data_IF_702428063546
#
_entry.id   IF_702428063546
#
_cell.length_a   1.000
_cell.length_b   1.000
_cell.length_c   1.000
_cell.angle_alpha   90.00
_cell.angle_beta   90.00
_cell.angle_gamma   90.00
#
_symmetry.space_group_name_H-M   'P 1'
#
loop_
_entity.id
_entity.type
_entity.pdbx_description
1 polymer ?
#
# COMPACT_ATOMS: atom_id res chain seq x y z
N UNK A 1 92.01 -41.70 -7.63
CA UNK A 1 91.45 -42.61 -8.84
C UNK A 1 89.56 -42.23 -8.40
N UNK A 2 89.41 -40.63 -9.17
CA UNK A 2 88.10 -40.00 -8.85
C UNK A 2 86.71 -40.93 -9.06
N UNK A 3 86.23 -40.59 -8.10
CA UNK A 3 85.07 -41.60 -8.73
C UNK A 3 83.48 -40.54 -8.50
N UNK A 4 82.94 -39.89 -9.84
CA UNK A 4 81.76 -39.47 -9.64
C UNK A 4 80.26 -40.21 -9.38
N UNK A 5 79.62 -38.99 -8.93
CA UNK A 5 78.57 -39.29 -9.03
C UNK A 5 77.31 -39.07 -9.94
N UNK A 6 76.55 -40.25 -10.48
CA UNK A 6 75.19 -40.18 -11.34
C UNK A 6 73.82 -39.61 -11.38
N UNK A 7 73.60 -38.31 -11.90
CA UNK A 7 72.44 -37.50 -11.16
C UNK A 7 71.62 -38.25 -12.46
N UNK A 8 70.48 -38.70 -11.67
CA UNK A 8 69.34 -38.98 -12.26
C UNK A 8 68.36 -37.88 -12.58
N UNK A 9 68.10 -37.67 -14.02
CA UNK A 9 66.72 -36.08 -13.85
C UNK A 9 65.73 -37.18 -14.45
N UNK A 10 64.95 -36.62 -13.21
CA UNK A 10 63.33 -37.14 -13.60
C UNK A 10 62.74 -36.04 -14.60
N UNK A 11 62.67 -35.89 -15.63
CA UNK A 11 61.55 -35.74 -16.37
C UNK A 11 60.26 -35.50 -16.33
N UNK A 12 59.61 -34.67 -15.39
CA UNK A 12 58.11 -34.23 -15.27
C UNK A 12 57.35 -33.95 -16.75
N UNK A 13 56.78 -34.63 -17.23
CA UNK A 13 56.27 -34.55 -18.40
C UNK A 13 54.57 -33.42 -18.18
N UNK A 14 54.97 -32.20 -18.31
CA UNK A 14 53.88 -31.29 -18.49
C UNK A 14 52.92 -31.44 -19.75
N UNK A 15 51.65 -31.95 -19.27
CA UNK A 15 50.56 -32.11 -19.82
C UNK A 15 49.92 -30.83 -20.32
N UNK A 16 49.71 -30.09 -20.85
CA UNK A 16 49.04 -28.99 -21.02
C UNK A 16 47.56 -28.86 -21.02
N UNK A 17 46.70 -28.30 -20.56
CA UNK A 17 45.20 -28.72 -20.20
C UNK A 17 44.65 -27.70 -21.29
N UNK A 18 44.37 -28.29 -22.75
CA UNK A 18 43.56 -28.27 -23.71
C UNK A 18 41.79 -28.30 -23.08
N UNK A 19 41.85 -26.68 -22.46
CA UNK A 19 40.73 -26.71 -22.14
C UNK A 19 40.18 -25.28 -23.59
N UNK A 20 39.67 -25.58 -24.41
CA UNK A 20 38.29 -24.94 -25.50
C UNK A 20 37.79 -24.28 -23.92
N UNK A 21 38.34 -23.00 -23.86
CA UNK A 21 37.00 -22.14 -23.11
C UNK A 21 36.47 -21.35 -24.15
N UNK A 22 35.34 -22.01 -24.56
CA UNK A 22 34.49 -21.09 -25.47
C UNK A 22 33.88 -20.05 -24.22
N UNK A 23 34.57 -18.66 -24.49
CA UNK A 23 33.85 -17.39 -23.40
C UNK A 23 32.67 -17.86 -23.66
N UNK A 24 32.33 -17.61 -22.79
CA UNK A 24 30.24 -17.66 -22.57
C UNK A 24 29.72 -16.00 -22.72
N UNK A 25 29.72 -15.47 -23.72
CA UNK A 25 29.38 -14.40 -24.33
C UNK A 25 28.01 -14.08 -23.66
N UNK A 26 27.87 -13.60 -22.35
CA UNK A 26 26.93 -13.14 -21.79
C UNK A 26 26.66 -11.50 -21.81
N UNK A 27 25.25 -11.17 -22.28
CA UNK A 27 24.91 -10.21 -22.61
C UNK A 27 25.00 -8.94 -21.49
N UNK A 28 25.65 -8.16 -21.86
CA UNK A 28 26.02 -6.68 -21.22
C UNK A 28 24.25 -6.70 -20.08
N UNK A 29 24.04 -6.23 -19.26
CA UNK A 29 22.91 -6.02 -18.92
C UNK A 29 23.28 -5.06 -17.75
N UNK A 30 23.51 -3.53 -18.67
CA UNK A 30 23.51 -2.05 -18.25
C UNK A 30 21.43 -1.89 -18.25
N UNK A 31 21.36 -2.70 -17.25
CA UNK A 31 19.59 -2.83 -17.54
C UNK A 31 18.54 -1.54 -17.95
N UNK A 32 17.78 -1.94 -18.98
CA UNK A 32 16.96 -1.10 -18.80
C UNK A 32 16.21 -1.14 -18.08
N UNK A 33 15.75 -2.51 -17.02
CA UNK A 33 15.42 -2.42 -15.58
C UNK A 33 15.31 -1.66 -14.46
N UNK A 34 17.02 -0.95 -14.26
CA UNK A 34 17.24 -0.44 -13.12
C UNK A 34 16.69 1.15 -13.79
N UNK A 35 17.02 1.40 -15.02
CA UNK A 35 16.59 2.95 -15.66
C UNK A 35 15.09 2.88 -15.31
N UNK A 36 14.28 1.94 -15.67
CA UNK A 36 13.07 1.75 -15.52
C UNK A 36 11.99 2.04 -14.28
N UNK A 37 12.93 1.07 -13.24
CA UNK A 37 12.64 0.88 -11.85
C UNK A 37 12.75 2.70 -11.29
N UNK A 38 14.08 2.82 -11.80
CA UNK A 38 14.25 4.41 -11.21
C UNK A 38 13.29 5.20 -11.58
N UNK A 39 13.05 5.47 -12.97
CA UNK A 39 11.62 6.42 -13.62
C UNK A 39 10.79 5.69 -12.86
N UNK A 40 9.77 4.79 -12.16
CA UNK A 40 8.85 4.26 -11.26
C UNK A 40 9.22 4.69 -9.94
N UNK A 41 10.23 4.80 -9.49
CA UNK A 41 10.09 5.12 -8.25
C UNK A 41 10.64 6.81 -7.79
N UNK A 42 11.25 7.60 -8.77
CA UNK A 42 11.99 8.95 -8.58
C UNK A 42 10.54 10.07 -9.34
N UNK A 43 9.73 9.43 -10.31
CA UNK A 43 8.68 9.83 -10.66
C UNK A 43 7.60 10.08 -9.72
N UNK A 44 8.28 11.56 -9.06
CA UNK A 44 6.51 12.40 -8.07
C UNK A 44 5.61 12.20 -8.58
N UNK A 45 4.36 11.88 -8.20
CA UNK A 45 2.92 12.28 -9.02
C UNK A 45 2.85 14.12 -9.03
N UNK A 46 3.44 14.56 -9.87
CA UNK A 46 2.79 15.86 -10.75
C UNK A 46 1.11 15.74 -10.60
N UNK A 47 1.08 16.73 -9.69
CA UNK A 47 -0.54 17.11 -9.50
C UNK A 47 -0.65 17.49 -11.00
N UNK A 48 -1.39 16.74 -12.28
CA UNK A 48 -1.87 17.17 -13.35
C UNK A 48 -2.84 18.60 -12.81
N UNK A 49 -2.23 19.14 -12.63
CA UNK A 49 -2.62 21.08 -13.07
C UNK A 49 -3.53 20.99 -14.69
N UNK A 50 -4.65 20.89 -14.47
CA UNK A 50 -5.62 20.98 -15.18
C UNK A 50 -5.54 22.37 -16.74
N UNK A 51 -4.90 20.74 -17.88
CA UNK A 51 -5.23 22.06 -19.27
C UNK A 51 -6.82 21.58 -19.22
N UNK A 52 -7.44 22.87 -19.99
CA UNK A 52 -8.10 23.43 -20.63
C UNK A 52 -8.92 22.48 -21.53
N UNK A 53 -10.66 22.50 -20.96
CA UNK A 53 -11.79 22.16 -21.46
C UNK A 53 -11.70 22.48 -23.04
N UNK A 54 -11.56 21.80 -24.33
CA UNK A 54 -12.22 22.86 -25.15
C UNK A 54 -13.45 21.79 -26.04
N UNK A 55 -14.30 22.24 -26.64
CA UNK A 55 -15.54 21.54 -27.12
C UNK A 55 -15.27 20.51 -28.13
N UNK A 56 -16.93 19.81 -28.01
CA UNK A 56 -17.17 18.59 -28.84
C UNK A 56 -17.67 19.01 -30.07
N UNK A 57 -16.74 18.49 -31.14
CA UNK A 57 -17.62 18.82 -32.59
C UNK A 57 -17.98 17.51 -32.76
N UNK A 58 -19.35 17.42 -33.46
CA UNK A 58 -20.09 16.46 -33.98
C UNK A 58 -18.99 15.83 -35.56
N UNK A 59 -19.16 14.27 -35.66
CA UNK A 59 -19.77 14.21 -36.83
C UNK A 59 -19.31 12.23 -37.10
N UNK A 60 -20.57 11.47 -37.12
CA UNK A 60 -20.92 10.27 -37.92
C UNK A 60 -20.15 9.43 -38.40
N UNK A 61 -20.04 8.24 -38.70
CA UNK A 61 -20.35 7.06 -39.14
C UNK A 61 -19.94 5.65 -39.05
N UNK A 62 -21.40 4.93 -39.52
CA UNK A 62 -21.92 3.25 -39.73
C UNK A 62 -20.85 2.71 -39.82
N UNK A 63 -20.72 1.38 -39.29
CA UNK A 63 -20.90 0.25 -40.28
C UNK A 63 -20.86 -1.70 -39.08
N UNK A 64 -22.22 -2.27 -39.90
CA UNK A 64 -22.31 -3.26 -39.32
C UNK A 64 -20.47 -4.29 -39.62
N UNK A 65 -20.55 -5.67 -38.86
CA UNK A 65 -20.51 -6.19 -39.52
C UNK A 65 -20.40 -7.64 -38.70
N UNK A 66 -21.48 -8.19 -38.74
CA UNK A 66 -22.00 -9.36 -37.94
C UNK A 66 -20.77 -10.80 -38.06
N UNK A 67 -20.85 -11.29 -37.56
CA UNK A 67 -20.02 -13.16 -37.78
C UNK A 67 -20.89 -13.69 -36.48
N UNK A 68 -21.27 -14.68 -37.39
CA UNK A 68 -21.38 -15.91 -37.27
C UNK A 68 -20.68 -17.12 -36.59
N UNK A 69 -20.68 -17.98 -35.28
CA UNK A 69 -19.49 -18.88 -34.76
C UNK A 69 -20.14 -19.75 -33.49
N UNK A 70 -21.03 -21.21 -34.09
CA UNK A 70 -21.71 -21.99 -33.36
C UNK A 70 -20.31 -22.68 -32.30
N UNK A 71 -21.16 -22.91 -31.15
CA UNK A 71 -21.33 -24.23 -30.52
C UNK A 71 -19.86 -25.36 -30.79
N UNK A 72 -19.31 -26.36 -29.86
CA UNK A 72 -19.89 -26.56 -28.11
C UNK A 72 -18.47 -27.16 -28.02
N UNK A 73 -17.47 -27.49 -26.71
CA UNK A 73 -18.57 -28.29 -25.33
C UNK A 73 -17.32 -28.59 -24.28
N UNK A 74 -17.69 -28.73 -23.44
CA UNK A 74 -16.97 -29.66 -22.31
C UNK A 74 -17.30 -29.24 -20.64
N UNK A 75 -18.51 -29.67 -20.15
CA UNK A 75 -18.53 -29.48 -19.17
C UNK A 75 -17.67 -29.84 -17.64
N UNK A 76 -16.81 -29.14 -17.50
CA UNK A 76 -16.24 -29.17 -15.90
C UNK A 76 -16.70 -28.56 -14.62
N UNK A 77 -17.59 -29.21 -13.99
CA UNK A 77 -18.50 -28.07 -13.27
C UNK A 77 -17.44 -27.97 -11.69
N UNK A 78 -16.22 -27.44 -11.94
CA UNK A 78 -15.53 -27.08 -10.68
C UNK A 78 -16.51 -25.60 -10.28
N UNK A 79 -17.45 -25.51 -9.58
CA UNK A 79 -18.31 -24.77 -8.76
C UNK A 79 -17.28 -24.09 -7.86
N UNK A 80 -17.03 -22.69 -8.99
CA UNK A 80 -15.52 -22.03 -8.29
C UNK A 80 -16.22 -21.27 -7.56
N UNK A 81 -15.47 -21.21 -5.82
CA UNK A 81 -15.89 -20.89 -4.72
C UNK A 81 -16.49 -19.46 -4.73
N UNK A 82 -17.78 -19.25 -4.95
CA UNK A 82 -18.71 -18.42 -4.68
C UNK A 82 -17.91 -16.80 -3.70
N UNK A 83 -17.46 -16.16 -4.29
CA UNK A 83 -16.39 -15.19 -3.52
C UNK A 83 -17.35 -14.75 -2.20
N UNK A 84 -16.20 -15.45 -1.41
CA UNK A 84 -16.89 -15.12 -0.02
C UNK A 84 -16.82 -13.63 0.35
N UNK A 85 -16.64 -12.69 0.09
CA UNK A 85 -16.47 -11.20 0.35
C UNK A 85 -18.36 -10.84 -0.79
N UNK A 86 -18.39 -11.24 -1.51
CA UNK A 86 -19.58 -10.90 -2.47
C UNK A 86 -20.99 -11.37 -1.29
N UNK A 87 -21.32 -12.91 -0.81
CA UNK A 87 -21.56 -13.47 0.15
C UNK A 87 -21.71 -12.39 1.50
N UNK A 88 -20.73 -12.37 1.88
CA UNK A 88 -20.47 -11.31 2.93
C UNK A 88 -21.29 -9.83 2.81
N UNK A 89 -20.45 -9.37 2.46
CA UNK A 89 -21.05 -8.30 1.77
C UNK A 89 -22.81 -7.96 1.69
N UNK A 90 -23.24 -9.40 0.53
CA UNK A 90 -24.72 -9.09 0.41
C UNK A 90 -25.33 -9.36 2.06
N UNK A 91 -24.67 -10.15 2.92
CA UNK A 91 -25.06 -10.68 4.33
C UNK A 91 -25.48 -9.44 5.16
N UNK A 92 -24.17 -8.41 5.12
CA UNK A 92 -23.76 -7.17 5.52
C UNK A 92 -24.69 -6.44 5.51
N UNK A 93 -25.20 -6.49 4.31
CA UNK A 93 -26.39 -5.31 3.09
C UNK A 93 -27.52 -5.89 3.60
N UNK A 94 -28.15 -6.90 4.13
CA UNK A 94 -29.37 -7.51 4.17
C UNK A 94 -29.28 -7.34 5.75
N UNK A 95 -28.55 -7.50 6.46
CA UNK A 95 -28.39 -6.97 8.42
C UNK A 95 -28.41 -5.47 8.42
N UNK A 96 -28.24 -4.72 7.64
CA UNK A 96 -28.34 -3.26 7.76
C UNK A 96 -29.57 -2.77 7.43
N UNK A 97 -30.27 -3.54 6.13
CA UNK A 97 -31.49 -3.13 6.04
C UNK A 97 -32.59 -3.47 7.04
N UNK A 98 -32.28 -4.59 7.40
CA UNK A 98 -33.22 -4.85 8.56
C UNK A 98 -33.17 -4.44 10.06
N UNK A 99 -31.92 -3.87 10.25
CA UNK A 99 -31.87 -3.19 11.33
C UNK A 99 -32.49 -2.18 11.25
N UNK A 100 -32.65 -1.15 10.18
CA UNK A 100 -33.02 0.36 9.97
C UNK A 100 -34.64 -0.06 9.85
N UNK A 101 -35.19 -0.95 9.90
CA UNK A 101 -36.58 -1.17 9.89
C UNK A 101 -37.05 -1.99 11.01
N UNK A 102 -36.19 -1.53 11.83
CA UNK A 102 -37.29 -2.31 13.03
C UNK A 102 -36.98 -0.81 14.23
N UNK A 103 -36.30 0.31 14.06
CA UNK A 103 -35.98 1.17 14.69
C UNK A 103 -37.29 2.26 15.01
N UNK A 104 -38.62 2.15 14.49
CA UNK A 104 -39.99 3.06 14.49
C UNK A 104 -40.45 1.97 15.42
N UNK A 105 -40.36 2.60 17.33
CA UNK A 105 -41.17 2.62 18.35
C UNK A 105 -40.64 3.55 19.09
N UNK A 106 -41.19 4.43 19.23
CA UNK A 106 -41.50 4.93 21.07
C UNK A 106 -40.38 5.07 21.69
N UNK A 107 -40.23 6.32 22.32
CA UNK A 107 -39.32 7.08 23.40
C UNK A 107 -39.78 8.02 23.07
N UNK A 108 -40.86 9.20 23.97
CA UNK A 108 -41.07 10.38 24.35
C UNK A 108 -40.43 10.91 25.59
N UNK A 109 -38.80 10.10 25.69
CA UNK A 109 -38.22 10.32 26.90
C UNK A 109 -37.55 11.10 26.54
N UNK A 110 -37.64 12.88 26.70
CA UNK A 110 -36.43 13.63 26.31
C UNK A 110 -35.23 13.10 27.35
N UNK A 111 -34.35 12.53 26.74
CA UNK A 111 -32.67 12.44 27.39
C UNK A 111 -32.08 13.32 27.21
N UNK A 112 -31.83 14.50 28.00
CA UNK A 112 -30.89 15.68 27.57
C UNK A 112 -29.47 14.84 27.59
N UNK A 113 -29.31 15.56 26.64
CA UNK A 113 -27.41 14.81 25.56
C UNK A 113 -27.33 15.60 26.24
N UNK A 114 -26.17 14.72 27.72
CA UNK A 114 -24.42 14.84 28.11
C UNK A 114 -23.97 14.71 27.30
N UNK A 115 -22.92 15.53 27.23
CA UNK A 115 -21.76 16.01 26.46
C UNK A 115 -20.61 15.27 25.96
N UNK A 116 -21.11 13.59 26.01
CA UNK A 116 -20.98 11.91 26.09
C UNK A 116 -20.58 12.40 24.15
N UNK A 117 -21.54 13.35 23.55
CA UNK A 117 -21.67 12.58 22.08
C UNK A 117 -20.81 12.86 20.89
N UNK A 118 -19.75 13.66 21.26
CA UNK A 118 -18.88 13.72 19.81
C UNK A 118 -17.70 12.99 20.73
N UNK A 119 -17.56 11.85 21.01
CA UNK A 119 -16.47 10.48 20.82
C UNK A 119 -17.32 9.67 20.93
N UNK A 120 -17.06 8.89 19.77
CA UNK A 120 -16.72 7.64 18.96
C UNK A 120 -16.25 7.03 18.85
N UNK A 121 -16.35 5.45 20.07
CA UNK A 121 -15.03 4.70 20.40
C UNK A 121 -15.15 4.07 18.73
N UNK A 122 -15.94 3.64 18.37
CA UNK A 122 -16.25 2.44 17.31
C UNK A 122 -17.41 3.71 16.22
N UNK A 123 -16.57 3.97 15.27
CA UNK A 123 -16.95 5.04 14.43
C UNK A 123 -18.09 4.00 12.95
N UNK A 124 -17.48 3.05 12.82
CA UNK A 124 -17.87 1.37 12.05
C UNK A 124 -19.14 1.43 12.70
N UNK A 125 -19.77 0.80 14.27
CA UNK A 125 -20.66 0.30 14.58
C UNK A 125 -21.50 1.78 14.67
N UNK A 126 -21.16 2.90 14.82
CA UNK A 126 -21.96 3.79 15.24
C UNK A 126 -22.49 4.64 14.02
N UNK A 127 -21.67 4.64 12.83
CA UNK A 127 -22.33 5.44 11.96
C UNK A 127 -22.83 4.50 10.32
N UNK A 128 -22.58 2.97 10.55
CA UNK A 128 -23.72 2.48 10.07
C UNK A 128 -24.62 1.33 10.45
N UNK A 129 -25.16 1.19 12.18
CA UNK A 129 -25.57 0.55 12.79
C UNK A 129 -26.33 1.45 13.39
N UNK A 130 -26.15 2.78 14.19
CA UNK A 130 -26.90 3.32 15.18
C UNK A 130 -27.14 4.58 14.06
N UNK A 131 -26.66 5.18 13.41
CA UNK A 131 -27.43 5.85 12.24
C UNK A 131 -27.31 7.67 13.16
N UNK A 132 -26.93 8.05 13.75
CA UNK A 132 -27.01 8.88 15.07
C UNK A 132 -27.71 10.47 13.77
N UNK A 133 -28.34 10.77 14.40
CA UNK A 133 -29.01 12.16 13.94
C UNK A 133 -28.60 13.20 14.13
N UNK A 134 -28.25 13.19 15.38
CA UNK A 134 -28.73 14.56 16.31
C UNK A 134 -27.00 14.98 16.39
N UNK A 135 -25.89 14.62 15.55
CA UNK A 135 -24.79 14.96 16.24
C UNK A 135 -24.38 16.33 15.45
N UNK A 136 -24.29 17.24 16.41
CA UNK A 136 -23.85 18.74 15.69
C UNK A 136 -22.24 18.98 16.13
N UNK A 137 -21.38 19.41 15.26
CA UNK A 137 -19.86 20.18 15.01
C UNK A 137 -19.90 20.64 16.49
N UNK A 138 -19.29 20.50 17.82
CA UNK A 138 -18.98 21.15 18.80
C UNK A 138 -18.30 22.29 18.27
N UNK A 139 -17.42 22.39 17.88
CA UNK A 139 -16.89 23.91 17.51
C UNK A 139 -17.32 25.02 16.79
N UNK A 140 -18.47 24.39 15.79
CA UNK A 140 -18.91 25.67 15.50
C UNK A 140 -20.48 25.51 15.91
N UNK A 141 -20.78 24.60 16.70
CA UNK A 141 -22.40 24.07 17.55
C UNK A 141 -23.24 24.68 16.00
N UNK A 142 -23.20 24.88 14.56
CA UNK A 142 -24.22 24.67 14.12
C UNK A 142 -24.14 23.75 12.69
N UNK A 143 -23.35 23.47 12.66
CA UNK A 143 -23.16 21.71 11.32
C UNK A 143 -23.56 20.76 11.63
N UNK A 144 -24.36 20.00 11.29
CA UNK A 144 -25.03 18.63 11.83
C UNK A 144 -23.95 17.73 10.81
N UNK A 145 -23.51 17.05 12.03
CA UNK A 145 -22.54 15.76 11.51
C UNK A 145 -23.21 14.47 11.04
N UNK A 146 -23.16 14.05 9.73
CA UNK A 146 -23.24 13.01 8.95
C UNK A 146 -22.39 12.48 8.05
N UNK A 147 -22.27 10.79 7.96
CA UNK A 147 -21.63 10.20 7.16
C UNK A 147 -21.70 10.97 5.35
N UNK A 148 -20.47 11.85 5.17
CA UNK A 148 -20.33 11.85 3.76
C UNK A 148 -20.95 10.85 2.86
N UNK A 149 -21.23 11.27 1.50
CA UNK A 149 -20.91 10.12 0.21
C UNK A 149 -19.81 9.23 -0.26
N UNK A 150 -19.10 10.28 -0.18
CA UNK A 150 -17.36 10.04 -0.69
C UNK A 150 -16.60 10.77 -0.17
N UNK A 151 -14.65 10.32 -0.31
CA UNK A 151 -13.89 11.61 0.02
C UNK A 151 -13.92 12.34 -0.98
N UNK A 152 -13.90 12.27 -1.96
CA UNK A 152 -13.93 13.02 -3.00
C UNK A 152 -14.85 14.34 -2.75
N UNK A 153 -16.33 14.12 -2.51
CA UNK A 153 -17.18 15.08 -2.32
C UNK A 153 -17.35 15.68 -0.97
N UNK A 154 -16.20 15.59 -0.09
CA UNK A 154 -16.05 15.97 1.05
C UNK A 154 -15.93 17.36 1.40
N UNK A 155 -16.81 17.97 1.53
CA UNK A 155 -16.47 19.83 1.94
C UNK A 155 -16.21 20.06 3.47
N UNK A 156 -15.84 21.44 3.36
CA UNK A 156 -15.63 21.58 5.21
C UNK A 156 -16.46 21.30 6.35
N UNK A 157 -17.89 21.24 5.79
CA UNK A 157 -18.95 20.50 6.61
C UNK A 157 -18.84 19.01 6.95
N UNK A 158 -18.10 18.69 6.47
CA UNK A 158 -17.49 16.73 6.10
C UNK A 158 -17.57 16.06 7.53
N UNK A 159 -17.92 15.29 8.14
CA UNK A 159 -17.98 14.78 9.31
C UNK A 159 -16.02 14.19 9.00
N UNK A 160 -15.73 14.78 9.95
CA UNK A 160 -14.19 14.12 10.36
C UNK A 160 -13.66 13.79 12.06
N UNK A 161 -13.05 12.59 11.98
CA UNK A 161 -12.55 11.96 12.98
C UNK A 161 -11.17 12.47 13.58
N UNK A 162 -10.86 11.99 14.74
CA UNK A 162 -9.29 12.13 15.39
C UNK A 162 -9.54 10.80 15.65
N UNK A 163 -7.76 10.30 15.59
CA UNK A 163 -7.77 9.27 16.37
C UNK A 163 -7.75 8.81 17.66
N UNK A 164 -7.72 10.11 18.76
CA UNK A 164 -8.66 9.64 20.26
C UNK A 164 -10.11 9.48 19.89
N UNK A 165 -10.63 9.44 18.78
CA UNK A 165 -12.12 9.26 18.60
C UNK A 165 -13.17 10.49 18.73
N UNK A 166 -12.61 11.53 18.86
CA UNK A 166 -13.82 12.71 18.64
C UNK A 166 -13.98 13.07 17.21
N UNK A 167 -15.10 13.43 17.01
CA UNK A 167 -16.01 14.18 16.19
C UNK A 167 -16.24 15.48 15.99
N UNK A 168 -15.98 15.87 14.72
CA UNK A 168 -16.63 17.71 14.42
C UNK A 168 -16.16 17.84 12.78
N UNK A 169 -16.59 18.90 12.44
CA UNK A 169 -16.87 19.18 11.28
C UNK A 169 -15.20 19.48 10.46
N UNK A 170 -14.64 19.28 9.57
CA UNK A 170 -13.42 19.05 8.51
C UNK A 170 -12.95 20.14 8.97
N UNK A 171 -13.42 21.36 8.39
CA UNK A 171 -12.91 22.78 7.98
C UNK A 171 -12.59 23.04 9.65
N UNK A 172 -13.47 22.91 10.74
CA UNK A 172 -13.58 22.97 11.89
C UNK A 172 -11.65 22.83 12.49
N UNK A 173 -11.96 21.09 11.93
CA UNK A 173 -10.84 20.82 12.70
C UNK A 173 -9.30 20.75 12.24
N UNK A 174 -9.43 21.39 10.43
CA UNK A 174 -8.73 21.69 10.13
C UNK A 174 -8.01 22.69 10.25
N UNK A 175 -8.98 23.78 10.72
CA UNK A 175 -8.38 25.20 11.33
C UNK A 175 -7.43 24.55 12.34
N UNK A 176 -8.65 24.15 13.24
CA UNK A 176 -8.01 24.03 15.30
C UNK A 176 -6.84 23.58 14.90
N UNK A 177 -6.28 23.03 14.23
CA UNK A 177 -5.18 22.20 13.99
C UNK A 177 -4.05 22.37 13.39
N UNK A 178 -4.20 23.59 12.46
CA UNK A 178 -3.23 24.89 11.90
C UNK A 178 -2.38 25.32 12.57
N UNK A 179 -3.13 25.60 14.39
CA UNK A 179 -2.56 26.50 15.24
C UNK A 179 -2.22 25.57 16.36
N UNK A 180 -3.01 24.26 16.33
CA UNK A 180 -2.26 23.41 17.96
C UNK A 180 -2.29 22.12 17.39
N UNK A 181 -1.24 21.42 18.38
CA UNK A 181 -1.26 19.83 17.73
C UNK A 181 -1.95 18.95 18.63
N UNK A 182 -2.91 19.46 19.16
CA UNK A 182 -3.36 18.62 19.98
C UNK A 182 -5.42 18.54 20.05
N UNK A 183 -6.06 17.78 20.16
CA UNK A 183 -6.84 17.32 19.61
C UNK A 183 -7.99 18.41 20.75
N UNK A 184 -8.85 19.08 20.30
CA UNK A 184 -9.59 20.65 21.17
C UNK A 184 -10.36 20.08 22.22
N UNK A 185 -10.74 18.57 22.50
CA UNK A 185 -12.19 18.03 23.28
C UNK A 185 -11.18 17.37 24.39
N UNK A 186 -10.37 16.66 24.15
CA UNK A 186 -9.16 16.19 25.07
C UNK A 186 -7.90 16.17 25.00
N UNK A 187 -7.20 17.00 24.54
CA UNK A 187 -5.99 17.40 24.24
C UNK A 187 -5.24 16.53 24.03
N UNK A 188 -5.60 15.07 23.50
CA UNK A 188 -4.86 14.51 23.15
C UNK A 188 -3.44 14.85 22.27
N UNK A 189 -2.32 14.46 21.79
CA UNK A 189 -1.06 15.26 20.94
C UNK A 189 -1.26 14.46 19.82
N UNK A 190 -1.79 15.15 18.48
CA UNK A 190 -1.93 14.75 16.89
C UNK A 190 -0.93 14.56 16.25
N UNK A 191 -0.41 13.82 16.57
CA UNK A 191 1.67 14.20 15.69
C UNK A 191 1.93 12.96 15.62
N UNK A 192 2.48 12.68 14.60
CA UNK A 192 3.67 11.19 14.74
C UNK A 192 5.10 11.47 15.49
N UNK A 193 5.17 10.68 16.27
CA UNK A 193 6.29 11.00 17.22
C UNK A 193 7.80 11.10 16.33
N UNK A 194 7.71 9.72 15.46
CA UNK A 194 8.95 10.07 14.97
C UNK A 194 9.57 10.89 14.06
N UNK A 195 8.12 11.57 13.52
CA UNK A 195 8.76 12.59 12.39
C UNK A 195 8.07 14.08 12.65
N UNK A 196 7.39 14.39 13.65
CA UNK A 196 6.51 15.66 13.97
C UNK A 196 5.33 15.91 13.24
N UNK A 197 5.28 15.23 12.30
CA UNK A 197 3.95 15.81 11.07
C UNK A 197 2.78 15.48 11.61
N UNK A 198 1.66 16.31 11.59
CA UNK A 198 0.23 16.62 12.21
C UNK A 198 -0.41 15.13 11.31
N UNK A 199 -1.31 14.60 12.64
CA UNK A 199 -2.14 13.37 12.10
C UNK A 199 -3.90 14.27 11.39
N UNK A 200 -3.55 13.94 9.81
CA UNK A 200 -4.73 14.32 9.20
C UNK A 200 -5.84 13.45 9.76
N UNK A 201 -7.02 14.51 10.15
CA UNK A 201 -8.55 14.06 10.37
C UNK A 201 -8.83 13.23 9.22
N UNK A 202 -9.96 12.14 9.70
CA UNK A 202 -9.79 11.64 8.78
C UNK A 202 -11.94 11.90 8.70
N UNK A 203 -11.50 12.29 7.25
CA UNK A 203 -13.28 12.16 6.65
C UNK A 203 -14.00 10.86 7.08
N UNK A 204 -15.16 10.76 7.56
CA UNK A 204 -16.03 9.79 7.68
C UNK A 204 -17.17 9.58 6.74
N UNK A 205 -16.93 8.58 5.45
CA UNK A 205 -17.84 8.57 4.62
C UNK A 205 -17.87 7.10 4.25
N UNK A 206 -19.19 7.45 3.15
CA UNK A 206 -19.38 5.48 3.34
C UNK A 206 -18.96 4.89 2.15
N UNK A 207 -17.75 5.36 1.62
CA UNK A 207 -16.49 4.42 0.74
C UNK A 207 -15.22 4.36 1.52
N UNK A 208 -15.25 5.02 2.63
CA UNK A 208 -13.91 5.26 3.53
C UNK A 208 -14.44 4.32 4.77
N UNK A 209 -15.27 4.37 5.46
CA UNK A 209 -16.02 4.05 7.18
C UNK A 209 -15.11 2.74 7.35
N UNK A 210 -14.96 2.00 6.20
CA UNK A 210 -14.85 0.66 6.68
C UNK A 210 -12.88 0.39 6.40
N UNK A 211 -12.56 1.73 6.25
CA UNK A 211 -10.93 1.72 6.45
C UNK A 211 -10.57 2.64 6.98
N UNK A 212 -11.40 3.38 8.01
CA UNK A 212 -11.10 4.11 9.10
C UNK A 212 -10.48 2.64 10.30
N UNK A 213 -9.20 3.51 10.47
CA UNK A 213 -8.24 2.69 11.70
C UNK A 213 -9.00 2.61 13.19
N UNK A 214 -8.86 1.47 14.13
CA UNK A 214 -9.57 1.53 14.61
C UNK A 214 -8.98 2.98 15.47
N UNK A 215 -9.98 3.79 16.65
CA UNK A 215 -9.67 4.69 17.71
C UNK A 215 -8.64 4.19 18.61
N UNK A 216 -7.86 5.25 19.17
CA UNK A 216 -7.17 4.51 20.39
C UNK A 216 -8.12 4.17 21.73
N UNK A 217 -9.10 4.73 21.59
CA UNK A 217 -10.17 4.08 22.94
C UNK A 217 -10.10 2.36 22.22
N UNK A 218 -9.92 2.01 21.38
CA UNK A 218 -10.27 0.86 20.88
C UNK A 218 -9.17 0.22 20.03
N UNK A 219 -7.87 0.80 21.11
CA UNK A 219 -6.86 -0.15 21.01
C UNK A 219 -5.92 0.26 19.68
N UNK A 220 -6.39 1.28 18.79
CA UNK A 220 -5.61 2.32 17.99
C UNK A 220 -4.70 2.63 17.94
N UNK A 221 -3.55 3.24 17.11
CA UNK A 221 -2.41 4.01 17.95
C UNK A 221 -2.02 4.85 16.44
N UNK A 222 -1.91 5.82 17.13
CA UNK A 222 -0.78 6.72 16.17
C UNK A 222 0.41 6.42 15.75
N UNK A 223 0.53 6.11 14.21
CA UNK A 223 1.94 5.78 14.01
C UNK A 223 2.90 6.62 14.39
N UNK A 224 4.12 5.79 14.53
CA UNK A 224 5.33 6.29 14.45
C UNK A 224 5.95 7.62 13.82
N UNK A 225 5.37 7.27 12.28
CA UNK A 225 5.60 7.94 10.97
C UNK A 225 4.37 8.04 10.45
N UNK A 226 4.36 9.03 9.94
CA UNK A 226 3.18 9.93 9.04
C UNK A 226 2.89 8.42 7.82
N UNK A 227 2.04 8.26 6.68
CA UNK A 227 2.04 7.10 5.67
C UNK A 227 3.26 7.75 4.84
N UNK A 228 3.21 8.98 4.67
CA UNK A 228 4.41 9.54 3.40
C UNK A 228 6.16 9.43 3.98
N UNK A 229 6.11 9.38 5.29
CA UNK A 229 7.64 9.01 6.12
C UNK A 229 7.60 7.68 6.26
N UNK A 230 6.67 6.80 6.20
CA UNK A 230 6.71 5.25 6.08
C UNK A 230 7.12 4.60 4.68
N UNK A 231 6.54 5.25 4.04
CA UNK A 231 6.43 5.03 2.26
C UNK A 231 8.02 5.37 2.18
N UNK A 232 8.26 6.55 2.37
CA UNK A 232 10.01 7.03 1.71
C UNK A 232 10.77 6.14 2.42
N UNK A 233 11.11 5.94 3.57
CA UNK A 233 11.66 5.14 4.46
C UNK A 233 11.93 3.87 4.39
N UNK A 234 11.03 3.14 4.10
CA UNK A 234 10.51 2.30 2.98
C UNK A 234 11.37 1.59 1.72
N UNK A 235 11.08 2.93 0.89
CA UNK A 235 11.50 3.12 -0.46
C UNK A 235 13.05 3.04 -0.46
N UNK A 236 13.71 3.56 0.48
CA UNK A 236 14.99 4.09 0.88
C UNK A 236 15.98 2.90 1.11
N UNK A 237 14.73 1.78 2.48
CA UNK A 237 15.40 0.80 2.59
C UNK A 237 15.89 -0.51 1.44
N UNK A 238 14.70 -0.74 0.17
CA UNK A 238 14.19 -0.93 -0.65
C UNK A 238 15.40 -0.74 -1.42
N UNK A 239 15.75 0.59 -1.69
CA UNK A 239 17.03 0.64 -2.89
C UNK A 239 18.34 0.26 -2.13
N UNK A 240 18.66 0.42 -1.06
CA UNK A 240 19.84 0.24 0.03
C UNK A 240 19.74 -1.36 -0.29
N UNK A 241 18.70 -2.34 -0.23
CA UNK A 241 18.77 -3.69 0.26
C UNK A 241 19.13 -4.36 -1.59
N UNK A 242 18.34 -3.34 -2.87
CA UNK A 242 18.45 -3.94 -3.95
C UNK A 242 19.71 -2.75 -4.39
N UNK A 243 20.37 -2.38 -3.95
CA UNK A 243 21.95 -1.89 -4.28
C UNK A 243 22.84 -2.89 -3.32
N UNK A 244 23.01 -3.45 -2.39
CA UNK A 244 23.49 -4.56 -1.67
C UNK A 244 24.29 -5.90 -2.50
N UNK A 245 22.21 -6.66 -2.88
CA UNK A 245 22.38 -7.44 -3.66
C UNK A 245 22.29 -7.36 -5.04
N UNK A 246 22.78 -6.56 -5.71
CA UNK A 246 23.45 -5.98 -6.71
C UNK A 246 24.91 -6.10 -6.86
N UNK A 247 25.56 -5.38 -5.64
CA UNK A 247 26.81 -5.50 -5.43
C UNK A 247 27.41 -6.87 -5.24
N UNK A 248 26.62 -7.95 -4.43
CA UNK A 248 27.09 -9.39 -4.30
C UNK A 248 26.83 -9.98 -5.70
N UNK A 249 25.41 -9.89 -6.46
CA UNK A 249 25.83 -10.39 -7.25
C UNK A 249 27.00 -10.05 -8.55
N UNK A 250 26.96 -9.05 -8.70
CA UNK A 250 28.31 -8.65 -9.39
C UNK A 250 29.52 -9.36 -8.86
N UNK A 251 29.97 -9.72 -7.43
CA UNK A 251 31.01 -10.24 -6.84
C UNK A 251 30.71 -11.46 -7.28
N UNK A 252 29.83 -12.08 -7.20
CA UNK A 252 29.89 -13.39 -7.34
C UNK A 252 30.08 -13.71 -8.48
N UNK A 253 29.69 -12.53 -9.44
CA UNK A 253 29.95 -13.22 -11.09
C UNK A 253 31.48 -13.07 -11.34
N UNK A 254 32.11 -12.34 -10.94
CA UNK A 254 33.62 -11.78 -11.20
C UNK A 254 34.28 -13.08 -10.86
N UNK A 255 33.60 -13.68 -9.56
CA UNK A 255 34.24 -14.70 -8.70
C UNK A 255 34.07 -16.59 -9.99
N UNK A 256 32.77 -16.44 -9.99
CA UNK A 256 32.70 -17.11 -10.96
C UNK A 256 33.55 -17.24 -12.50
N UNK A 257 33.66 -16.05 -12.93
CA UNK A 257 34.64 -15.84 -14.16
C UNK A 257 36.08 -15.93 -14.22
N UNK A 258 36.41 -15.76 -12.81
CA UNK A 258 37.98 -15.44 -12.25
C UNK A 258 38.20 -17.76 -12.06
N UNK A 259 37.25 -18.00 -11.04
CA UNK A 259 37.74 -19.87 -10.64
C UNK A 259 37.14 -20.54 -11.65
N UNK A 260 35.77 -20.40 -12.36
CA UNK A 260 35.65 -21.24 -12.82
C UNK A 260 34.96 -22.53 -12.56
N UNK A 261 34.46 -22.65 -10.99
CA UNK A 261 34.42 -23.73 -10.67
C UNK A 261 32.62 -23.93 -10.22
N UNK A 262 32.58 -25.48 -10.29
CA UNK A 262 30.69 -24.84 -9.96
C UNK A 262 29.98 -24.70 -8.65
N UNK A 263 31.32 -24.59 -7.69
CA UNK A 263 30.63 -24.09 -6.26
C UNK A 263 30.38 -22.23 -6.82
N UNK A 264 31.36 -21.69 -7.27
CA UNK A 264 31.24 -20.08 -7.69
C UNK A 264 30.05 -20.04 -8.27
N UNK A 265 29.59 -20.93 -9.57
CA UNK A 265 28.51 -20.63 -10.36
C UNK A 265 27.79 -20.85 -9.65
N UNK A 266 27.50 -21.94 -8.98
CA UNK A 266 26.35 -21.77 -7.89
C UNK A 266 26.21 -21.03 -6.60
N UNK A 267 27.03 -20.26 -6.02
CA UNK A 267 27.22 -18.83 -5.61
C UNK A 267 26.74 -17.95 -6.31
N UNK A 268 27.15 -17.94 -7.62
CA UNK A 268 26.52 -16.54 -8.73
C UNK A 268 24.88 -16.61 -8.50
N UNK A 269 24.49 -17.76 -9.01
CA UNK A 269 22.98 -18.42 -9.63
C UNK A 269 22.46 -17.93 -8.27
N UNK A 270 22.64 -18.22 -7.10
CA UNK A 270 22.02 -17.84 -5.78
C UNK A 270 22.13 -16.24 -5.52
N UNK A 271 22.98 -15.70 -5.72
CA UNK A 271 22.98 -14.32 -5.42
C UNK A 271 21.97 -13.65 -6.55
N UNK A 272 21.90 -14.24 -8.24
CA UNK A 272 21.05 -13.91 -9.20
C UNK A 272 19.40 -14.28 -8.24
N UNK A 273 19.26 -15.04 -7.77
CA UNK A 273 18.16 -15.81 -7.40
C UNK A 273 17.42 -14.40 -6.13
N UNK A 274 18.85 -14.23 -5.30
CA UNK A 274 18.64 -12.96 -4.39
C UNK A 274 18.01 -11.84 -4.45
N UNK A 275 18.53 -11.55 -6.07
CA UNK A 275 18.57 -10.45 -6.76
C UNK A 275 17.25 -9.92 -7.23
N UNK A 276 16.58 -11.18 -7.74
CA UNK A 276 15.03 -11.20 -8.91
C UNK A 276 14.22 -11.52 -7.86
N UNK A 277 14.18 -11.82 -6.64
CA UNK A 277 12.92 -11.84 -5.56
C UNK A 277 12.42 -11.23 -4.68
N UNK A 278 13.42 -9.52 -4.97
CA UNK A 278 13.18 -8.03 -4.29
C UNK A 278 11.83 -7.82 -4.34
N UNK A 279 11.69 -7.42 -6.08
CA UNK A 279 10.41 -6.68 -6.22
C UNK A 279 8.81 -6.96 -5.69
N UNK A 280 8.72 -8.27 -5.51
CA UNK A 280 7.50 -9.34 -4.88
C UNK A 280 7.05 -8.70 -3.54
N UNK A 281 8.73 -8.52 -2.71
CA UNK A 281 8.70 -8.60 -1.28
C UNK A 281 8.64 -6.95 -1.17
N UNK A 282 8.91 -6.15 -1.58
CA UNK A 282 8.35 -4.53 -1.37
C UNK A 282 6.99 -4.18 -2.13
N UNK A 283 6.54 -4.81 -3.13
CA UNK A 283 5.32 -4.45 -3.19
C UNK A 283 4.57 -3.93 -2.57
N UNK A 284 3.86 -5.46 -1.76
CA UNK A 284 3.34 -5.96 -1.00
C UNK A 284 3.19 -5.47 0.71
N UNK A 285 4.57 -4.85 0.84
CA UNK A 285 4.88 -4.10 2.43
C UNK A 285 4.22 -2.89 1.62
N UNK A 286 4.46 -1.97 0.71
CA UNK A 286 4.12 -0.70 0.37
C UNK A 286 2.48 -0.48 0.06
N UNK A 287 1.70 -1.50 -0.24
CA UNK A 287 0.40 -1.24 -0.37
C UNK A 287 -0.30 -1.30 1.03
N UNK A 288 -0.21 -2.42 1.78
CA UNK A 288 -0.54 -2.94 3.04
C UNK A 288 -0.50 -1.78 4.16
N UNK A 289 0.65 -0.72 3.77
CA UNK A 289 0.27 0.54 5.08
C UNK A 289 -0.18 1.42 5.28
N UNK A 290 -1.34 1.80 4.42
CA UNK A 290 -2.33 2.70 3.65
C UNK A 290 -3.14 3.03 4.80
N UNK A 291 -3.43 1.68 4.95
CA UNK A 291 -4.93 1.36 5.73
C UNK A 291 -5.03 1.03 7.54
N UNK A 292 -4.10 1.19 7.93
CA UNK A 292 -3.81 0.83 9.51
C UNK A 292 -3.34 1.36 10.26
N UNK A 293 -3.22 3.00 9.67
CA UNK A 293 -2.36 3.57 11.16
C UNK A 293 -3.33 4.92 10.50
N UNK A 294 -3.35 6.10 12.38
CA UNK A 294 -3.30 7.00 12.13
C UNK A 294 -2.28 7.93 11.65
#
# INVERSE_FOLDING_TARGET
MQNHPVAHSFRRSRRAPTQSATALDWPQPESDAIRQWRGLTTAQPQTIRSLGRQPRSSDSLRSDASLSGSEEDAASSRKKPRDATAHLKYLIRGYLKQSRSTHFVNDDGKKELTSKEYFIPSPKVTFLIDDPRNLICQICQHTPLRLARTVEDAGPEATAILPCGHICCLGCIEFWLSTHASCPFCRIVMSHAGCGHQVQPRVVAHDTIHTLPETLANGGKIGVLCSKCTERDRREASVRRLTALAEAFRAARREAEILGTDEAIECMRKAQQAFERIPENDYWVLSSTRHHQW
#
